data_IF_496258272248
#
_entry.id   IF_496258272248
#
_cell.length_a   1.000
_cell.length_b   1.000
_cell.length_c   1.000
_cell.angle_alpha   90.00
_cell.angle_beta   90.00
_cell.angle_gamma   90.00
#
_symmetry.space_group_name_H-M   'P 1'
#
loop_
_entity.id
_entity.type
_entity.pdbx_description
1 polymer ?
#
# COMPACT_ATOMS: atom_id res chain seq x y z
N UNK A 1 21.80 57.25 6.22
CA UNK A 1 20.10 56.88 6.47
C UNK A 1 19.59 56.04 5.24
N UNK A 2 20.15 54.88 4.86
CA UNK A 2 19.03 54.55 3.70
C UNK A 2 18.20 53.96 3.98
N UNK A 3 16.81 54.52 3.43
CA UNK A 3 15.89 53.93 3.30
C UNK A 3 15.60 53.13 2.29
N UNK A 4 15.58 51.60 2.59
CA UNK A 4 15.29 50.72 1.57
C UNK A 4 13.62 50.89 1.04
N UNK A 5 13.08 51.10 -0.09
CA UNK A 5 11.71 50.60 -0.38
C UNK A 5 11.65 49.01 -0.20
N UNK A 6 10.10 49.11 0.87
CA UNK A 6 9.66 47.94 1.16
C UNK A 6 8.67 47.32 -0.18
N UNK A 7 8.83 46.65 -1.43
CA UNK A 7 7.99 46.56 -2.35
C UNK A 7 6.83 45.68 -1.91
N UNK A 8 5.82 46.07 -1.80
CA UNK A 8 4.78 44.53 -1.33
C UNK A 8 4.82 43.69 -2.36
N UNK A 9 5.39 42.32 -2.24
CA UNK A 9 5.08 41.14 -2.90
C UNK A 9 3.65 40.97 -3.08
N UNK A 10 3.56 40.92 -4.26
CA UNK A 10 2.09 40.28 -4.90
C UNK A 10 1.83 39.20 -4.83
N UNK A 11 1.63 38.51 -3.72
CA UNK A 11 1.34 37.15 -3.47
C UNK A 11 0.42 36.52 -4.64
N UNK A 12 1.61 35.22 -5.05
CA UNK A 12 1.35 34.64 -6.25
C UNK A 12 -0.25 34.38 -5.94
N UNK A 13 -1.09 33.82 -7.13
CA UNK A 13 -2.35 33.33 -7.25
C UNK A 13 -1.93 31.90 -6.79
N UNK A 14 -2.65 31.28 -6.17
CA UNK A 14 -2.80 29.67 -5.32
C UNK A 14 -4.10 29.45 -5.64
N UNK A 15 -4.57 28.20 -6.28
CA UNK A 15 -5.53 27.91 -6.41
C UNK A 15 -5.78 27.10 -5.14
N UNK A 16 -6.70 26.97 -4.06
CA UNK A 16 -7.57 26.52 -3.35
C UNK A 16 -8.20 25.52 -3.65
N UNK A 17 -7.93 24.52 -3.36
CA UNK A 17 -8.69 23.03 -3.60
C UNK A 17 -9.81 23.26 -2.81
N UNK A 18 -11.10 22.56 -3.07
CA UNK A 18 -12.33 23.20 -2.23
C UNK A 18 -12.09 21.92 -0.83
N UNK A 19 -13.12 22.15 -0.02
CA UNK A 19 -12.62 20.98 1.15
C UNK A 19 -12.99 19.76 0.58
N UNK A 20 -12.64 18.54 1.47
CA UNK A 20 -12.94 17.01 1.05
C UNK A 20 -14.01 16.83 1.60
N UNK A 21 -15.04 16.30 0.77
CA UNK A 21 -16.18 15.69 0.93
C UNK A 21 -16.52 14.14 1.01
N UNK A 22 -16.86 13.56 2.27
CA UNK A 22 -17.11 12.22 2.72
C UNK A 22 -18.05 11.61 1.22
N UNK A 23 -17.35 10.98 1.24
CA UNK A 23 -18.52 10.18 -0.29
C UNK A 23 -18.84 9.17 -0.12
N UNK A 24 -17.98 7.80 0.92
CA UNK A 24 -18.78 6.95 1.35
C UNK A 24 -17.92 6.22 2.48
N UNK A 25 -18.85 5.38 3.61
CA UNK A 25 -18.59 4.92 4.48
C UNK A 25 -18.69 3.61 5.01
N UNK A 26 -17.70 2.58 5.03
CA UNK A 26 -18.29 1.17 5.15
C UNK A 26 -17.16 0.36 6.12
N UNK A 27 -17.45 -1.30 6.50
CA UNK A 27 -16.76 -1.46 7.26
C UNK A 27 -16.21 -2.85 6.30
N UNK A 28 -14.85 -2.55 7.02
CA UNK A 28 -13.33 -3.83 6.74
C UNK A 28 -13.36 -5.19 7.67
N UNK A 29 -12.93 -6.19 7.06
CA UNK A 29 -12.12 -7.05 7.52
C UNK A 29 -10.71 -6.96 8.27
N UNK A 30 -10.49 -7.09 9.48
CA UNK A 30 -8.86 -7.25 9.98
C UNK A 30 -8.53 -8.55 9.47
N UNK A 31 -7.03 -9.08 8.65
CA UNK A 31 -7.00 -10.71 9.02
C UNK A 31 -5.51 -10.45 9.71
N UNK A 32 -4.95 -11.47 10.28
CA UNK A 32 -3.26 -11.67 10.59
C UNK A 32 -2.46 -10.44 9.97
N UNK A 33 -1.86 -9.60 10.70
CA UNK A 33 -0.49 -9.32 10.28
C UNK A 33 -1.24 -7.93 9.79
N UNK A 34 -2.16 -7.86 9.92
CA UNK A 34 -3.25 -6.04 9.92
C UNK A 34 -3.87 -5.82 8.70
N UNK A 35 -4.10 -7.06 7.82
CA UNK A 35 -4.16 -6.55 6.30
C UNK A 35 -5.78 -6.46 6.12
N UNK A 36 -6.13 -5.47 5.52
CA UNK A 36 -7.05 -5.08 5.54
C UNK A 36 -8.03 -6.15 3.76
N UNK A 37 -9.25 -6.24 4.45
CA UNK A 37 -9.98 -6.96 3.23
C UNK A 37 -11.20 -6.02 2.79
N UNK A 38 -11.62 -6.18 1.60
CA UNK A 38 -12.75 -4.94 1.46
C UNK A 38 -13.37 -5.77 0.41
N UNK A 39 -14.86 -5.64 0.40
CA UNK A 39 -16.06 -6.25 -0.44
C UNK A 39 -16.57 -5.15 -1.18
N UNK A 40 -15.79 -5.82 -2.68
CA UNK A 40 -17.03 -5.20 -3.71
C UNK A 40 -17.34 -5.83 -5.16
N UNK A 41 -18.12 -5.70 -6.10
CA UNK A 41 -18.09 -6.13 -7.34
C UNK A 41 -16.94 -5.10 -8.46
N UNK A 42 -17.29 -6.32 -9.21
CA UNK A 42 -16.35 -6.42 -10.96
C UNK A 42 -17.67 -5.99 -12.30
N UNK A 43 -17.70 -4.57 -12.64
CA UNK A 43 -18.67 -4.51 -13.49
C UNK A 43 -20.10 -4.83 -13.09
N UNK A 44 -20.28 -5.51 -13.75
CA UNK A 44 -21.81 -5.87 -13.73
C UNK A 44 -22.07 -7.22 -12.72
N UNK A 45 -21.50 -7.88 -12.19
CA UNK A 45 -21.52 -9.30 -11.27
C UNK A 45 -21.95 -8.77 -10.09
N UNK A 46 -23.01 -9.98 -9.91
CA UNK A 46 -23.50 -9.36 -8.51
C UNK A 46 -22.73 -9.92 -7.30
N UNK A 47 -21.85 -11.17 -7.56
CA UNK A 47 -21.59 -11.71 -6.65
C UNK A 47 -19.76 -10.55 -5.85
N UNK A 48 -19.62 -10.54 -4.59
CA UNK A 48 -18.83 -10.07 -3.95
C UNK A 48 -17.46 -10.66 -3.94
N UNK A 49 -16.47 -10.18 -4.54
CA UNK A 49 -14.96 -9.97 -4.42
C UNK A 49 -14.64 -9.60 -3.14
N UNK A 50 -13.32 -10.54 -3.02
CA UNK A 50 -12.61 -9.71 -1.59
C UNK A 50 -11.05 -9.17 -2.40
N UNK A 51 -10.90 -7.65 -1.80
CA UNK A 51 -9.59 -7.16 -2.30
C UNK A 51 -9.19 -6.94 -0.76
N UNK A 52 -7.71 -7.31 -1.03
CA UNK A 52 -6.36 -6.31 -0.11
C UNK A 52 -6.48 -5.08 -0.47
N UNK A 53 -6.64 -4.59 0.92
CA UNK A 53 -6.16 -2.90 0.20
C UNK A 53 -4.81 -2.70 0.83
N UNK A 54 -4.07 -2.00 -0.36
CA UNK A 54 -2.98 -2.30 -0.06
C UNK A 54 -1.64 -0.95 -1.07
N UNK A 55 -1.32 -0.27 -0.09
CA UNK A 55 -0.63 1.16 -0.31
C UNK A 55 1.03 0.95 -0.96
N UNK A 56 1.34 -0.97 -0.73
CA UNK A 56 2.81 -1.18 -1.34
C UNK A 56 2.38 -1.87 -2.87
N UNK A 57 0.94 -1.94 -3.13
CA UNK A 57 0.79 -1.60 -4.54
C UNK A 57 0.96 -0.62 -5.20
N UNK A 58 1.41 -0.55 -6.23
CA UNK A 58 1.41 0.10 -7.62
C UNK A 58 0.37 0.30 -8.52
N UNK A 59 -0.67 -0.58 -8.52
CA UNK A 59 -2.03 -0.25 -9.22
C UNK A 59 -2.66 -1.07 -8.73
N UNK A 60 -3.59 -1.57 -9.50
CA UNK A 60 -4.76 -2.33 -9.26
C UNK A 60 -4.56 -4.14 -9.95
N UNK A 61 -5.08 -4.88 -9.46
CA UNK A 61 -5.09 -6.73 -9.26
C UNK A 61 -5.82 -7.35 -9.25
N UNK A 62 -6.32 -7.98 -10.39
CA UNK A 62 -7.07 -9.07 -10.51
C UNK A 62 -6.73 -10.61 -10.39
N UNK A 63 -7.34 -11.77 -9.27
CA UNK A 63 -7.18 -12.96 -9.30
C UNK A 63 -7.05 -13.53 -11.00
N UNK A 64 -6.49 -14.29 -11.26
CA UNK A 64 -6.47 -15.20 -12.66
C UNK A 64 -7.51 -15.90 -12.75
N UNK A 65 -7.33 -17.01 -11.75
CA UNK A 65 -9.26 -18.04 -11.48
C UNK A 65 -10.37 -16.89 -11.48
N UNK A 66 -10.25 -15.88 -10.87
CA UNK A 66 -11.27 -15.02 -10.62
C UNK A 66 -11.72 -14.45 -12.10
N UNK A 67 -10.60 -14.05 -13.02
CA UNK A 67 -11.01 -13.09 -14.10
C UNK A 67 -11.15 -14.14 -15.24
N UNK A 68 -10.80 -15.40 -15.19
CA UNK A 68 -11.25 -16.51 -16.05
C UNK A 68 -12.78 -17.01 -15.66
N UNK A 69 -13.29 -17.64 -14.29
CA UNK A 69 -14.46 -17.56 -13.69
C UNK A 69 -15.48 -16.48 -14.21
N UNK A 70 -15.16 -15.25 -13.92
CA UNK A 70 -15.91 -14.20 -14.84
C UNK A 70 -16.60 -14.04 -16.08
N UNK A 71 -15.19 -15.04 -17.02
CA UNK A 71 -15.06 -14.37 -18.31
C UNK A 71 -14.38 -12.86 -18.26
N UNK A 72 -13.87 -12.56 -18.06
CA UNK A 72 -12.81 -11.32 -17.93
C UNK A 72 -12.02 -11.54 -18.79
N UNK A 73 -12.11 -10.73 -19.83
CA UNK A 73 -11.07 -10.48 -21.09
C UNK A 73 -10.12 -9.73 -21.19
N UNK A 74 -8.55 -10.75 -20.87
CA UNK A 74 -7.47 -10.38 -20.63
C UNK A 74 -6.44 -10.20 -21.93
N UNK A 75 -5.56 -9.12 -21.95
CA UNK A 75 -4.28 -8.92 -23.12
C UNK A 75 -3.33 -8.48 -22.56
N UNK A 76 -2.34 -9.68 -23.37
CA UNK A 76 -0.65 -9.62 -22.50
C UNK A 76 -0.30 -8.24 -22.64
N UNK A 77 0.41 -7.64 -21.87
CA UNK A 77 1.10 -6.35 -21.81
C UNK A 77 2.28 -5.87 -22.10
N UNK A 78 2.84 -5.37 -22.64
CA UNK A 78 4.37 -5.06 -22.67
C UNK A 78 5.00 -4.51 -21.06
N UNK A 79 4.36 -4.42 -20.22
CA UNK A 79 4.58 -3.62 -19.08
C UNK A 79 4.69 -5.04 -17.70
N UNK A 80 6.02 -4.49 -17.02
CA UNK A 80 6.31 -5.38 -16.36
C UNK A 80 6.15 -4.72 -15.20
N UNK A 81 6.08 -5.52 -14.24
CA UNK A 81 5.89 -5.37 -12.70
C UNK A 81 7.22 -6.49 -12.05
N UNK A 82 7.24 -5.35 -10.88
CA UNK A 82 8.44 -5.89 -9.78
C UNK A 82 7.73 -5.88 -8.83
N UNK A 83 7.83 -7.07 -8.33
CA UNK A 83 7.23 -7.87 -6.95
C UNK A 83 8.35 -8.64 -6.11
N UNK A 84 8.13 -9.23 -5.28
CA UNK A 84 9.13 -9.37 -3.68
C UNK A 84 9.81 -10.84 -4.81
N UNK A 85 9.15 -11.88 -5.85
CA UNK A 85 10.02 -12.06 -6.41
C UNK A 85 10.87 -12.26 -7.84
N UNK A 86 10.57 -10.67 -8.47
CA UNK A 86 11.08 -10.03 -9.20
C UNK A 86 10.36 -9.46 -10.33
N UNK A 87 11.10 -9.54 -11.60
CA UNK A 87 10.24 -8.31 -13.03
C UNK A 87 9.57 -9.59 -13.44
N UNK A 88 8.48 -9.49 -13.84
CA UNK A 88 7.24 -10.37 -14.93
C UNK A 88 6.43 -9.64 -15.70
N UNK A 89 6.22 -9.42 -17.03
CA UNK A 89 5.20 -8.86 -17.67
C UNK A 89 4.12 -9.70 -17.38
N UNK A 90 3.31 -9.42 -16.95
CA UNK A 90 1.54 -9.97 -16.84
C UNK A 90 0.76 -8.79 -18.29
N UNK A 91 -0.60 -9.82 -17.81
CA UNK A 91 -1.84 -9.90 -18.82
C UNK A 91 -2.61 -8.33 -18.22
N UNK A 92 -3.08 -7.91 -18.55
CA UNK A 92 -4.00 -7.06 -18.02
C UNK A 92 -6.09 -7.38 -18.44
N UNK A 93 -6.90 -6.77 -17.85
CA UNK A 93 -7.71 -6.90 -17.69
C UNK A 93 -8.18 -4.70 -18.29
N UNK A 94 -8.48 -5.07 -19.27
CA UNK A 94 -8.85 -2.69 -19.41
C UNK A 94 -9.71 -2.33 -19.35
N UNK A 95 -10.37 -1.14 -18.61
CA UNK A 95 -11.50 -0.57 -18.44
C UNK A 95 -12.85 -0.96 -17.39
N UNK A 96 -12.21 -1.72 -16.63
CA UNK A 96 -13.43 -1.98 -16.05
C UNK A 96 -13.81 -1.24 -14.88
N UNK A 97 -14.55 -1.46 -14.24
CA UNK A 97 -15.67 -0.52 -12.79
C UNK A 97 -15.70 -1.51 -11.26
N UNK A 98 -14.96 -1.29 -10.70
CA UNK A 98 -15.07 -1.71 -9.14
C UNK A 98 -16.00 -0.95 -8.44
N UNK A 99 -16.57 -1.67 -7.74
CA UNK A 99 -18.26 -0.75 -7.04
C UNK A 99 -17.87 -1.42 -5.13
N UNK A 100 -17.86 -0.82 -4.94
CA UNK A 100 -17.52 -1.07 -3.27
C UNK A 100 -19.04 -0.16 -2.30
N UNK A 101 -18.90 -0.85 -1.51
CA UNK A 101 -20.39 0.06 -0.47
C UNK A 101 -20.40 1.51 -0.85
N UNK A 102 -21.11 2.23 -1.51
CA UNK A 102 -21.76 3.52 -2.00
C UNK A 102 -20.81 4.32 -2.81
N UNK A 103 -19.69 3.40 -3.41
CA UNK A 103 -18.84 4.20 -4.29
C UNK A 103 -18.50 3.12 -5.37
N UNK A 104 -18.25 4.25 -6.69
CA UNK A 104 -18.02 3.40 -8.14
C UNK A 104 -17.19 3.92 -8.27
N UNK A 105 -15.69 2.96 -8.74
CA UNK A 105 -14.19 3.66 -9.60
C UNK A 105 -14.47 2.56 -10.82
N UNK A 106 -14.54 3.64 -12.07
CA UNK A 106 -14.71 3.38 -13.31
C UNK A 106 -12.87 3.53 -14.19
N UNK A 107 -13.04 2.96 -15.28
CA UNK A 107 -11.56 2.88 -15.50
C UNK A 107 -10.52 2.46 -15.01
N UNK A 108 -10.44 1.53 -14.61
CA UNK A 108 -9.63 0.78 -14.07
C UNK A 108 -9.23 -0.59 -14.79
N UNK A 109 -7.75 -0.14 -15.06
CA UNK A 109 -7.26 -1.39 -15.66
C UNK A 109 -6.15 -2.63 -14.44
N UNK A 110 -6.76 -3.82 -14.32
CA UNK A 110 -6.47 -4.81 -13.79
C UNK A 110 -5.45 -5.20 -14.03
N UNK A 111 -3.93 -5.50 -13.27
CA UNK A 111 -3.40 -6.63 -13.50
C UNK A 111 -3.43 -8.06 -13.07
N UNK A 112 -3.38 -8.14 -14.27
CA UNK A 112 -3.68 -10.14 -13.70
C UNK A 112 -2.20 -10.68 -13.19
N UNK A 113 -3.06 -11.35 -11.74
CA UNK A 113 -1.65 -12.36 -10.83
C UNK A 113 -2.45 -13.32 -10.68
N UNK A 114 -1.41 -14.15 -10.17
CA UNK A 114 -1.67 -15.51 -9.27
C UNK A 114 -1.90 -15.00 -7.77
N UNK A 115 -2.96 -15.12 -6.92
CA UNK A 115 -3.35 -15.13 -6.00
C UNK A 115 -3.64 -16.96 -4.89
N UNK A 116 -3.37 -17.53 -5.33
CA UNK A 116 -3.85 -19.38 -5.29
C UNK A 116 -3.18 -19.17 -3.76
N UNK A 117 -1.84 -19.04 -3.10
CA UNK A 117 -1.77 -19.28 -1.83
C UNK A 117 -1.98 -18.24 -1.25
N UNK A 118 -1.89 -16.79 -1.18
CA UNK A 118 -2.49 -15.74 -0.67
C UNK A 118 -4.05 -16.02 -0.35
N UNK A 119 -4.63 -16.58 -0.76
CA UNK A 119 -6.15 -17.46 -0.84
C UNK A 119 -5.87 -18.25 0.47
N UNK A 120 -5.06 -19.46 0.36
CA UNK A 120 -4.81 -20.75 1.28
C UNK A 120 -4.00 -20.15 2.65
N UNK A 121 -3.26 -19.08 2.72
CA UNK A 121 -2.67 -18.03 3.71
C UNK A 121 -3.75 -17.22 4.74
N UNK A 122 -4.40 -16.85 4.13
CA UNK A 122 -5.84 -16.51 5.02
C UNK A 122 -6.46 -17.00 5.14
N UNK A 123 -6.97 -18.12 4.25
CA UNK A 123 -8.02 -19.21 4.17
C UNK A 123 -9.65 -18.18 4.19
N UNK A 124 -9.40 -18.11 2.78
CA UNK A 124 -10.33 -16.77 2.31
C UNK A 124 -9.77 -16.92 0.86
N UNK A 125 -10.68 -16.42 -0.19
CA UNK A 125 -10.75 -16.66 -1.15
C UNK A 125 -9.99 -14.67 -1.62
N UNK A 126 -8.68 -14.68 -1.92
CA UNK A 126 -8.35 -13.26 -2.33
C UNK A 126 -8.67 -13.21 -3.80
N UNK A 127 -9.38 -11.77 -4.38
CA UNK A 127 -9.99 -11.79 -5.78
C UNK A 127 -8.98 -11.20 -6.47
N UNK A 128 -8.66 -10.09 -5.65
CA UNK A 128 -7.27 -8.95 -6.14
C UNK A 128 -6.84 -8.03 -4.89
N UNK A 129 -6.19 -7.07 -5.58
CA UNK A 129 -5.35 -5.79 -4.43
C UNK A 129 -6.10 -4.90 -5.38
N UNK A 130 -6.15 -3.97 -3.96
CA UNK A 130 -6.92 -2.12 -4.55
C UNK A 130 -5.32 -1.67 -3.47
N UNK A 131 -5.04 -1.14 -4.94
CA UNK A 131 -3.64 -0.29 -4.23
C UNK A 131 -3.85 1.35 -5.42
N UNK A 132 -2.20 1.87 -5.92
CA UNK A 132 -2.29 2.99 -5.90
C UNK A 132 -3.18 3.52 -7.36
N UNK A 133 -3.98 2.97 -8.06
CA UNK A 133 -5.14 2.77 -8.73
C UNK A 133 -6.11 3.98 -8.32
N UNK A 134 -6.23 3.00 -6.86
CA UNK A 134 -7.45 3.82 -6.26
C UNK A 134 -7.14 4.99 -5.57
N UNK A 135 -5.94 4.81 -4.31
CA UNK A 135 -4.94 5.73 -3.69
C UNK A 135 -4.82 6.96 -4.32
N UNK A 136 -4.53 7.63 -5.49
CA UNK A 136 -4.53 8.23 -6.41
C UNK A 136 -5.90 9.46 -6.90
N UNK A 137 -6.69 8.85 -6.38
CA UNK A 137 -8.02 9.21 -6.67
C UNK A 137 -8.96 9.86 -5.68
N UNK A 138 -8.49 9.18 -4.06
CA UNK A 138 -9.34 9.83 -3.12
C UNK A 138 -8.33 9.93 -1.86
N UNK A 139 -8.94 10.51 -0.79
CA UNK A 139 -8.42 11.09 0.39
C UNK A 139 -9.16 9.50 1.49
N UNK A 140 -8.15 8.78 1.75
CA UNK A 140 -8.74 7.25 1.99
C UNK A 140 -8.16 7.09 3.85
N UNK A 141 -8.88 7.62 4.55
CA UNK A 141 -9.19 6.98 6.05
C UNK A 141 -9.83 6.02 6.62
N UNK A 142 -8.72 5.24 7.66
CA UNK A 142 -8.35 3.46 7.96
C UNK A 142 -9.19 4.00 9.19
N UNK A 143 -9.87 3.65 10.24
CA UNK A 143 -10.05 3.56 11.80
C UNK A 143 -10.14 1.93 11.74
N UNK A 144 -8.86 1.60 11.98
CA UNK A 144 -8.47 -0.05 12.82
C UNK A 144 -9.12 -0.26 14.10
N UNK A 145 -9.48 0.86 14.90
CA UNK A 145 -10.35 0.14 16.43
C UNK A 145 -11.87 -0.30 15.88
N UNK A 146 -11.93 0.72 14.53
CA UNK A 146 -13.54 0.63 14.17
C UNK A 146 -14.20 -0.61 13.13
N UNK A 147 -12.59 -0.96 12.47
CA UNK A 147 -12.78 -2.10 10.92
C UNK A 147 -13.75 -0.72 10.06
N UNK A 148 -13.36 0.51 10.11
CA UNK A 148 -13.82 1.34 9.36
C UNK A 148 -13.33 2.58 8.47
N UNK A 149 -13.57 1.89 7.07
CA UNK A 149 -13.22 2.67 5.71
C UNK A 149 -13.53 3.77 5.29
N UNK A 150 -12.92 5.42 5.27
CA UNK A 150 -14.06 6.44 4.82
C UNK A 150 -13.12 6.62 3.40
N UNK A 151 -13.73 7.00 2.71
CA UNK A 151 -13.66 7.47 1.17
C UNK A 151 -14.05 9.26 1.08
N UNK A 152 -12.81 10.00 1.01
CA UNK A 152 -13.28 11.54 0.90
C UNK A 152 -12.79 11.96 -1.16
N UNK A 153 -13.51 12.92 -1.54
CA UNK A 153 -13.02 13.36 -2.58
C UNK A 153 -11.33 14.32 -2.26
N UNK A 154 -10.87 14.47 -3.33
CA UNK A 154 -9.61 15.40 -3.29
C UNK A 154 -10.08 16.35 -2.94
N UNK A 155 -9.41 17.07 -1.98
CA UNK A 155 -9.41 18.33 -1.42
C UNK A 155 -8.83 19.28 -0.27
N UNK A 156 -8.89 20.07 0.84
CA UNK A 156 -8.69 20.30 1.50
C UNK A 156 -8.73 19.38 2.65
N UNK A 157 -8.28 18.86 3.76
CA UNK A 157 -8.18 17.34 4.64
C UNK A 157 -8.17 18.43 6.33
N UNK A 158 -9.00 18.60 6.71
CA UNK A 158 -8.71 18.77 8.38
C UNK A 158 -8.33 17.24 9.29
N UNK A 159 -7.06 17.72 9.11
CA UNK A 159 -6.43 16.59 10.16
C UNK A 159 -7.23 16.32 11.55
N UNK A 160 -6.94 15.32 12.07
CA UNK A 160 -7.66 15.39 13.49
C UNK A 160 -6.62 15.82 14.82
N UNK A 161 -6.77 16.43 15.75
CA UNK A 161 -5.71 17.15 16.79
C UNK A 161 -4.76 16.00 17.45
N UNK A 162 -3.77 16.12 17.54
CA UNK A 162 -2.77 15.35 18.33
C UNK A 162 -1.94 13.78 16.97
N UNK A 163 -2.89 14.37 15.92
CA UNK A 163 -1.98 13.37 15.42
C UNK A 163 -0.48 13.83 14.35
N UNK A 164 0.32 12.89 14.04
CA UNK A 164 1.30 13.28 13.16
C UNK A 164 1.46 12.75 11.51
N UNK A 165 1.66 14.16 10.96
CA UNK A 165 1.62 14.09 10.17
C UNK A 165 2.56 13.94 9.01
N UNK A 166 2.92 12.25 8.33
CA UNK A 166 4.03 12.29 7.84
C UNK A 166 4.46 12.44 6.40
N UNK A 167 5.28 12.97 6.02
CA UNK A 167 5.89 13.39 4.05
C UNK A 167 6.05 12.87 3.63
N UNK A 168 6.32 11.51 3.45
CA UNK A 168 6.92 10.47 2.49
C UNK A 168 7.29 10.98 1.12
N UNK A 169 8.16 10.66 0.46
CA UNK A 169 8.70 10.70 -1.59
C UNK A 169 7.59 10.13 -1.56
N UNK A 170 6.77 10.73 -2.79
CA UNK A 170 5.36 9.59 -3.24
C UNK A 170 5.73 10.03 -5.04
N UNK A 171 5.94 8.91 -5.59
CA UNK A 171 5.63 8.25 -6.84
C UNK A 171 4.51 8.00 -7.74
N UNK A 172 4.48 6.43 -6.99
CA UNK A 172 3.72 5.42 -6.85
C UNK A 172 3.18 4.81 -5.49
N UNK A 173 4.13 4.71 -4.48
CA UNK A 173 4.47 4.18 -3.26
C UNK A 173 4.49 5.60 -2.48
N UNK A 174 4.20 5.23 -1.50
CA UNK A 174 4.29 5.97 0.02
C UNK A 174 6.37 5.19 0.41
N UNK A 175 6.94 6.28 0.12
CA UNK A 175 8.52 6.09 0.90
C UNK A 175 8.94 7.29 2.06
N UNK A 176 7.80 6.76 3.29
CA UNK A 176 8.72 7.71 4.20
C UNK A 176 10.05 7.25 4.86
N UNK A 177 10.97 8.10 5.69
CA UNK A 177 11.99 7.66 5.85
C UNK A 177 11.33 7.32 7.76
N UNK A 178 12.02 5.95 7.88
CA UNK A 178 12.18 5.19 9.03
C UNK A 178 13.72 5.13 9.21
N UNK A 179 13.73 5.51 10.92
CA UNK A 179 15.05 5.52 11.76
C UNK A 179 14.90 3.82 12.07
N UNK A 180 15.89 2.68 11.60
CA UNK A 180 16.22 1.45 11.96
C UNK A 180 17.26 0.98 13.11
N UNK A 181 17.09 0.55 14.30
CA UNK A 181 18.54 0.94 14.98
C UNK A 181 18.30 -0.75 15.09
N UNK A 182 19.65 -1.05 15.39
CA UNK A 182 20.28 -2.65 15.41
C UNK A 182 21.79 -2.30 15.99
N UNK A 183 22.45 -3.05 14.89
CA UNK A 183 23.96 -2.91 15.25
C UNK A 183 24.10 -1.76 14.95
N UNK A 184 23.51 -0.66 14.19
CA UNK A 184 23.81 0.44 14.29
C UNK A 184 22.21 1.35 14.05
N UNK A 185 22.59 2.54 14.05
CA UNK A 185 21.07 3.46 13.73
C UNK A 185 21.46 4.16 11.76
N UNK A 186 20.36 3.47 10.79
CA UNK A 186 20.03 3.86 10.09
C UNK A 186 19.37 4.45 9.25
N UNK A 187 19.24 5.42 8.90
CA UNK A 187 18.11 6.35 8.52
C UNK A 187 18.11 6.65 7.20
N UNK A 188 16.58 5.40 6.22
CA UNK A 188 16.26 5.20 5.02
C UNK A 188 14.76 5.29 4.73
N UNK A 189 14.51 5.20 3.52
CA UNK A 189 13.28 5.26 3.08
C UNK A 189 12.69 3.42 2.92
N UNK A 190 11.92 3.35 3.59
CA UNK A 190 10.74 2.03 3.36
C UNK A 190 9.78 2.19 2.64
N UNK A 191 8.89 1.07 1.97
CA UNK A 191 7.58 1.54 1.56
C UNK A 191 6.39 1.11 2.34
N UNK A 192 5.51 2.19 2.92
CA UNK A 192 4.58 2.19 3.90
C UNK A 192 3.48 1.39 3.04
N UNK A 193 3.39 -0.18 4.16
CA UNK A 193 2.89 -1.25 2.90
C UNK A 193 1.43 -1.73 3.88
N UNK A 194 0.73 -1.67 3.74
CA UNK A 194 -0.72 -2.17 4.42
C UNK A 194 -1.25 -3.25 3.86
N UNK A 195 -0.73 -3.93 2.49
CA UNK A 195 -0.97 -5.45 2.05
C UNK A 195 0.08 -6.06 2.65
N UNK A 196 1.10 -5.77 3.39
CA UNK A 196 2.19 -6.75 3.81
C UNK A 196 1.36 -7.46 5.39
N UNK A 197 1.36 -8.65 5.68
CA UNK A 197 1.39 -8.70 7.04
C UNK A 197 2.49 -9.10 7.97
N UNK A 198 3.57 -8.52 7.35
CA UNK A 198 5.02 -8.64 8.24
C UNK A 198 5.12 -6.85 8.77
N UNK A 199 5.85 -7.15 9.86
CA UNK A 199 5.90 -5.63 10.37
C UNK A 199 7.27 -4.87 9.99
N UNK A 200 8.47 -5.54 9.32
CA UNK A 200 9.03 -4.90 8.57
C UNK A 200 9.90 -5.59 7.43
N UNK A 201 10.28 -5.23 6.42
CA UNK A 201 10.97 -6.21 5.41
C UNK A 201 11.96 -5.91 4.86
N UNK A 202 13.42 -5.87 4.85
CA UNK A 202 14.40 -5.41 4.07
C UNK A 202 15.50 -6.54 3.15
N UNK A 203 15.99 -6.10 2.46
CA UNK A 203 16.76 -6.82 1.47
C UNK A 203 17.99 -7.00 2.09
N UNK A 204 19.24 -8.29 1.95
CA UNK A 204 20.13 -8.61 2.43
C UNK A 204 20.79 -7.69 1.94
N UNK A 205 21.05 -6.78 0.80
CA UNK A 205 21.45 -5.87 0.17
C UNK A 205 21.55 -4.55 1.23
N UNK A 206 20.59 -4.65 1.49
CA UNK A 206 20.59 -3.34 2.44
C UNK A 206 21.05 -3.44 3.84
N UNK A 207 20.50 -4.60 4.20
CA UNK A 207 21.05 -5.27 5.69
C UNK A 207 22.64 -5.31 5.69
N UNK A 208 23.28 -5.58 4.74
CA UNK A 208 24.83 -5.72 4.27
C UNK A 208 25.69 -4.18 4.36
N UNK A 209 24.94 -3.57 2.81
CA UNK A 209 25.46 -2.61 2.69
C UNK A 209 25.45 -1.42 3.91
N UNK A 210 24.58 -1.52 4.44
CA UNK A 210 24.78 -0.65 5.89
C UNK A 210 25.08 -0.99 7.04
N UNK A 211 25.64 -2.29 7.22
CA UNK A 211 26.21 -2.79 8.46
C UNK A 211 25.08 -3.04 9.74
N UNK A 212 23.86 -3.11 8.91
CA UNK A 212 22.52 -2.70 10.17
C UNK A 212 22.25 -4.02 11.48
N UNK A 213 23.17 -5.29 10.71
CA UNK A 213 22.45 -6.34 11.50
C UNK A 213 24.26 -7.13 11.72
N UNK A 214 24.60 -7.83 12.94
CA UNK A 214 25.77 -8.42 13.02
C UNK A 214 25.95 -9.51 12.54
N UNK A 215 26.76 -9.88 11.63
CA UNK A 215 26.79 -11.06 11.33
C UNK A 215 26.75 -12.22 11.74
N UNK A 216 26.84 -12.07 13.32
CA UNK A 216 26.71 -13.22 14.08
C UNK A 216 24.72 -13.66 14.83
N UNK A 217 24.10 -12.45 13.75
CA UNK A 217 22.58 -12.47 14.07
C UNK A 217 21.84 -13.43 13.87
N UNK A 218 21.05 -14.31 14.62
CA UNK A 218 20.50 -15.42 14.54
C UNK A 218 19.27 -14.80 13.73
N UNK A 219 18.98 -15.77 12.24
CA UNK A 219 18.12 -15.84 11.21
C UNK A 219 17.57 -17.26 11.60
N UNK A 220 16.55 -16.78 10.68
CA UNK A 220 15.15 -18.14 10.60
C UNK A 220 15.05 -18.66 9.44
N UNK A 221 15.33 -19.47 8.85
CA UNK A 221 14.63 -19.71 7.27
C UNK A 221 13.08 -19.71 7.16
N UNK A 222 12.23 -19.12 6.60
CA UNK A 222 10.83 -18.55 6.36
C UNK A 222 10.53 -18.67 4.73
N UNK A 223 9.50 -18.92 4.50
CA UNK A 223 8.66 -18.59 3.11
C UNK A 223 7.95 -17.93 2.87
N UNK A 224 7.84 -16.81 2.00
CA UNK A 224 6.66 -15.76 2.10
C UNK A 224 6.79 -15.50 0.56
N UNK A 225 5.65 -15.33 0.39
CA UNK A 225 4.45 -15.05 -1.13
C UNK A 225 4.32 -13.58 -1.61
N UNK A 226 4.32 -13.19 -2.57
CA UNK A 226 3.69 -12.06 -3.06
C UNK A 226 3.63 -12.05 -4.48
N UNK A 227 3.37 -10.50 -4.74
CA UNK A 227 3.68 -10.57 -6.66
C UNK A 227 4.96 -11.15 -6.85
N UNK A 228 4.97 -11.72 -8.13
CA UNK A 228 5.70 -12.99 -8.85
C UNK A 228 5.87 -14.32 -8.20
N UNK A 229 5.23 -14.83 -7.29
CA UNK A 229 5.37 -15.97 -6.62
C UNK A 229 6.55 -16.46 -5.22
N UNK A 230 6.70 -17.30 -5.16
CA UNK A 230 7.30 -17.82 -3.43
C UNK A 230 9.18 -17.33 -3.69
N UNK A 231 9.23 -17.02 -2.37
CA UNK A 231 10.56 -16.28 -2.22
C UNK A 231 10.95 -17.19 -0.82
N UNK A 232 12.41 -17.62 -0.62
CA UNK A 232 12.80 -18.29 0.62
C UNK A 232 13.42 -16.67 1.40
N UNK A 233 12.97 -16.27 2.72
CA UNK A 233 13.38 -15.25 3.72
C UNK A 233 13.90 -15.66 4.69
N UNK A 234 14.58 -14.88 5.41
CA UNK A 234 15.15 -14.95 6.53
C UNK A 234 14.03 -14.12 7.71
N UNK A 235 14.10 -14.58 8.87
CA UNK A 235 12.97 -13.85 10.01
C UNK A 235 14.31 -13.83 10.82
N UNK A 236 14.29 -12.39 11.24
CA UNK A 236 14.61 -11.89 12.70
C UNK A 236 14.25 -11.37 13.25
N UNK A 237 14.56 -10.28 14.21
CA UNK A 237 14.31 -8.99 14.96
C UNK A 237 15.04 -8.25 15.06
N UNK A 238 14.70 -7.06 14.72
CA UNK A 238 15.37 -5.53 14.56
C UNK A 238 15.32 -4.96 16.34
N UNK A 239 16.19 -4.21 16.64
CA UNK A 239 15.85 -3.44 18.12
C UNK A 239 14.89 -2.64 18.13
N UNK A 240 14.99 -1.74 17.33
CA UNK A 240 13.95 -0.68 17.41
C UNK A 240 13.70 -0.29 15.67
N UNK A 241 12.51 0.40 15.54
CA UNK A 241 12.04 0.83 14.15
C UNK A 241 11.12 1.90 14.40
N UNK A 242 11.40 2.86 14.61
CA UNK A 242 10.87 4.42 14.50
C UNK A 242 10.64 5.09 12.78
N UNK A 243 9.53 5.98 12.93
CA UNK A 243 8.66 6.39 12.09
C UNK A 243 8.14 7.71 12.76
N UNK A 244 8.18 9.08 12.09
CA UNK A 244 7.95 10.15 13.12
C UNK A 244 8.40 10.21 14.10
N UNK A 245 7.26 10.50 15.50
CA UNK A 245 7.68 10.58 16.94
C UNK A 245 7.52 9.05 17.46
N UNK A 246 6.72 8.01 16.52
CA UNK A 246 6.62 6.47 17.01
C UNK A 246 7.70 5.42 17.12
N UNK A 247 8.36 5.06 18.56
CA UNK A 247 9.17 3.99 18.49
C UNK A 247 8.78 2.84 18.87
N UNK A 248 8.95 1.68 17.64
CA UNK A 248 8.18 0.20 18.39
C UNK A 248 9.60 -0.62 18.53
N UNK A 249 9.85 -1.34 19.46
CA UNK A 249 11.11 -2.37 19.82
C UNK A 249 10.80 -3.59 19.85
N UNK A 250 11.92 -4.12 19.40
CA UNK A 250 11.71 -5.86 18.90
C UNK A 250 10.76 -6.18 17.60
N UNK A 251 10.95 -5.35 17.01
CA UNK A 251 10.44 -5.61 15.87
C UNK A 251 10.70 -6.81 14.83
N UNK A 252 9.82 -7.75 14.64
CA UNK A 252 9.90 -8.61 13.60
C UNK A 252 10.50 -8.09 12.14
N UNK A 253 11.16 -8.88 11.57
CA UNK A 253 11.84 -8.66 10.19
C UNK A 253 12.28 -9.72 9.47
#
# INVERSE_FOLDING_TARGET
>A
MLLLPVLPSLAQEEFVPPQAKLLTRFRFQQYSGGVILLRGTLDNHTDSLNFILDTGSGGISLDSTTAEKMGVTTEMSDRTIRGIAGLKKVAFAYNHTLRLPGLVVEKLDFHINDYDLLTSVYGIQIDGIIGYSFFRRYIVRIDFDKEELEVFSPGTFRYPRGGYLLKPSFSTLPLPYLEVEDNISVNARFIFDTGAAMCFLMSNDFAEDSALMRKSRKRYLTQVEGLGGKKRMDYTIVKSLKIGPYKFRKVPA
#
